data_IF_259459054326
#
_entry.id   IF_259459054326
#
_cell.length_a   1.000
_cell.length_b   1.000
_cell.length_c   1.000
_cell.angle_alpha   90.00
_cell.angle_beta   90.00
_cell.angle_gamma   90.00
#
_symmetry.space_group_name_H-M   'P 1'
#
loop_
_entity.id
_entity.type
_entity.pdbx_description
1 polymer ?
#
# COMPACT_ATOMS: atom_id res chain seq x y z
N UNK A 1 -8.42 -15.84 19.74
CA UNK A 1 -7.16 -14.63 19.66
C UNK A 1 -6.74 -14.20 19.10
N UNK A 2 -6.87 -12.56 18.86
CA UNK A 2 -6.66 -11.37 17.93
C UNK A 2 -5.69 -10.99 17.71
N UNK A 3 -4.77 -11.39 16.72
CA UNK A 3 -3.85 -10.60 16.44
C UNK A 3 -3.88 -9.35 16.85
N UNK A 4 -3.12 -8.64 17.68
CA UNK A 4 -3.31 -7.18 17.89
C UNK A 4 -2.10 -5.87 17.28
N UNK A 5 -1.06 -7.16 16.50
CA UNK A 5 -0.05 -6.71 15.68
C UNK A 5 -0.58 -7.32 14.97
N UNK A 6 -0.26 -6.88 13.71
CA UNK A 6 -0.42 -7.51 12.05
C UNK A 6 1.35 -7.22 11.63
N UNK A 7 2.05 -8.03 11.96
CA UNK A 7 3.59 -8.23 11.57
C UNK A 7 3.57 -6.95 10.48
N UNK A 8 2.82 -7.64 9.83
CA UNK A 8 2.78 -7.04 8.13
C UNK A 8 2.28 -6.06 7.60
N UNK A 9 2.39 -4.57 7.89
CA UNK A 9 1.67 -3.62 7.32
C UNK A 9 1.02 -3.48 6.55
N UNK A 10 1.67 -3.82 5.48
CA UNK A 10 0.68 -3.86 4.49
C UNK A 10 -0.74 -4.33 4.16
N UNK A 11 -1.11 -4.86 5.31
CA UNK A 11 -2.72 -5.45 5.62
C UNK A 11 -3.24 -4.39 6.65
N UNK A 12 -2.81 -3.52 6.91
CA UNK A 12 -3.61 -2.75 8.05
C UNK A 12 -4.76 -1.86 7.45
N UNK A 13 -5.50 -1.67 7.37
CA UNK A 13 -6.64 -0.81 6.97
C UNK A 13 -6.06 0.49 7.17
N UNK A 14 -6.10 1.15 5.60
CA UNK A 14 -5.46 2.46 5.21
C UNK A 14 -4.32 2.33 4.10
N UNK A 15 -3.48 1.01 4.06
CA UNK A 15 -2.57 1.10 3.43
C UNK A 15 -2.50 1.01 1.69
N UNK A 16 -3.92 0.42 1.53
CA UNK A 16 -4.48 0.60 0.27
C UNK A 16 -4.56 1.73 -0.40
N UNK A 17 -4.87 2.81 0.86
CA UNK A 17 -5.80 4.26 0.55
C UNK A 17 -4.16 5.02 0.53
N UNK A 18 -3.40 4.82 1.17
CA UNK A 18 -2.45 5.44 1.44
C UNK A 18 -1.27 5.67 0.09
N UNK A 19 -1.14 4.14 -0.65
CA UNK A 19 -0.61 3.92 -1.64
C UNK A 19 -1.22 4.64 -3.22
N UNK A 20 -2.42 5.04 -2.64
CA UNK A 20 -2.93 5.64 -3.93
C UNK A 20 -3.22 7.03 -3.97
N UNK A 21 -3.26 7.54 -2.76
CA UNK A 21 -2.76 8.77 -2.67
C UNK A 21 -1.53 9.50 -2.80
N UNK A 22 -0.50 8.53 -2.47
CA UNK A 22 0.98 8.95 -2.60
C UNK A 22 1.12 8.71 -3.72
N UNK A 23 0.75 7.86 -5.01
CA UNK A 23 0.77 8.00 -6.12
C UNK A 23 -0.04 8.98 -7.22
N UNK A 24 -1.25 9.46 -6.40
CA UNK A 24 -1.78 10.09 -6.96
C UNK A 24 -1.04 12.03 -7.12
N UNK A 25 -0.45 11.56 -5.48
CA UNK A 25 0.37 13.13 -5.40
C UNK A 25 1.77 13.20 -6.19
N UNK A 26 1.88 11.90 -7.18
CA UNK A 26 3.11 12.25 -7.78
C UNK A 26 4.22 11.17 -7.40
N UNK A 27 4.33 10.43 -6.09
CA UNK A 27 5.04 9.83 -5.79
C UNK A 27 5.54 8.83 -6.74
N UNK A 28 6.84 8.24 -6.66
CA UNK A 28 7.39 6.63 -7.40
C UNK A 28 6.69 5.78 -6.64
N UNK A 29 6.53 4.25 -7.32
CA UNK A 29 6.46 3.11 -6.72
C UNK A 29 7.45 2.71 -5.46
N UNK A 30 8.91 2.97 -5.98
CA UNK A 30 9.90 3.03 -5.03
C UNK A 30 9.56 3.66 -3.66
N UNK A 31 9.59 5.13 -4.07
CA UNK A 31 9.46 6.22 -2.61
C UNK A 31 8.11 5.83 -1.46
N UNK A 32 7.37 5.18 -2.45
CA UNK A 32 5.80 4.70 -1.66
C UNK A 32 6.21 3.68 -0.98
N UNK A 33 7.21 2.60 -1.73
CA UNK A 33 7.51 1.11 -0.66
C UNK A 33 8.72 1.51 0.25
N UNK A 34 9.44 2.55 0.06
CA UNK A 34 10.08 2.87 1.54
C UNK A 34 9.51 3.49 2.44
N UNK A 35 8.82 4.78 2.12
CA UNK A 35 8.06 5.78 3.28
C UNK A 35 7.15 4.64 3.96
N UNK A 36 5.99 3.38 3.07
CA UNK A 36 5.45 2.79 3.71
C UNK A 36 5.88 1.17 4.41
N UNK A 37 7.20 1.09 4.13
CA UNK A 37 8.21 -0.28 4.71
C UNK A 37 7.68 -1.17 4.43
N UNK A 38 6.80 -1.23 2.67
CA UNK A 38 5.92 -2.33 1.76
C UNK A 38 7.19 -3.08 1.18
N UNK A 39 6.69 -3.92 0.78
CA UNK A 39 7.38 -4.48 -0.47
C UNK A 39 6.84 -3.93 -1.53
N UNK A 40 7.44 -3.35 -2.51
CA UNK A 40 7.37 -3.11 -3.89
C UNK A 40 6.00 -3.99 -4.73
N UNK A 41 6.32 -4.99 -4.63
CA UNK A 41 5.06 -5.96 -5.25
C UNK A 41 4.00 -5.48 -4.86
N UNK A 42 3.67 -5.16 -3.45
CA UNK A 42 2.50 -4.64 -2.99
C UNK A 42 2.16 -3.35 -3.83
N UNK A 43 2.98 -2.59 -3.64
CA UNK A 43 2.55 -0.88 -4.15
C UNK A 43 2.13 -1.75 -5.76
N UNK A 44 2.66 -2.13 -6.48
CA UNK A 44 2.30 -2.18 -7.75
C UNK A 44 0.81 -3.50 -7.68
N UNK A 45 1.00 -4.17 -7.04
CA UNK A 45 -0.18 -5.18 -6.82
C UNK A 45 -1.76 -3.86 -6.89
N UNK A 46 -1.19 -3.18 -5.51
CA UNK A 46 -1.96 -2.20 -4.79
C UNK A 46 -2.86 -1.15 -6.39
N UNK A 47 -1.87 -0.53 -7.08
CA UNK A 47 -1.81 0.14 -7.95
C UNK A 47 -2.80 -0.35 -9.57
N UNK A 48 -2.31 -1.92 -9.50
CA UNK A 48 -3.46 -2.41 -10.79
C UNK A 48 -4.69 -2.61 -10.23
N UNK A 49 -4.82 -3.01 -8.98
CA UNK A 49 -6.07 -3.13 -8.55
C UNK A 49 -7.21 -2.19 -8.23
N UNK A 50 -6.77 -1.12 -7.77
CA UNK A 50 -7.75 -0.14 -7.74
C UNK A 50 -7.90 0.52 -8.73
N UNK A 51 -8.04 0.14 -10.11
CA UNK A 51 -8.52 0.52 -11.16
C UNK A 51 -9.56 -0.73 -11.44
N UNK A 52 -9.91 -1.51 -10.69
CA UNK A 52 -10.69 -2.51 -11.25
C UNK A 52 -11.87 -2.52 -9.69
N UNK A 53 -11.99 -2.14 -8.98
CA UNK A 53 -12.79 -1.57 -7.16
C UNK A 53 -13.59 -0.18 -7.72
N UNK A 54 -13.87 -0.28 -9.61
CA UNK A 54 -15.15 0.64 -10.29
C UNK A 54 -15.96 -0.43 -9.78
#
# INVERSE_FOLDING_TARGET
>A
MFLLTYTYEARKHGVKEKITEMAFNGAGVCDTARTLKIGINTVIRTLKNSRHDE
#
